data_IF_503747761461
#
_entry.id   IF_503747761461
#
_cell.length_a   1.000
_cell.length_b   1.000
_cell.length_c   1.000
_cell.angle_alpha   90.00
_cell.angle_beta   90.00
_cell.angle_gamma   90.00
#
_symmetry.space_group_name_H-M   'P 1'
#
loop_
_entity.id
_entity.type
_entity.pdbx_description
1 polymer ?
#
# COMPACT_ATOMS: atom_id res chain seq x y z
N UNK A 1 13.76 -26.17 38.76
CA UNK A 1 12.89 -25.21 37.83
C UNK A 1 13.16 -24.87 36.56
N UNK A 2 12.28 -25.55 35.52
CA UNK A 2 12.66 -25.57 34.22
C UNK A 2 11.44 -24.05 33.97
N UNK A 3 12.11 -23.25 33.70
CA UNK A 3 11.97 -21.75 33.28
C UNK A 3 11.56 -22.28 31.76
N UNK A 4 10.11 -22.44 31.68
CA UNK A 4 9.69 -22.55 29.96
C UNK A 4 9.63 -20.93 29.45
N UNK A 5 10.72 -20.74 28.87
CA UNK A 5 10.77 -20.00 27.85
C UNK A 5 9.97 -20.19 26.72
N UNK A 6 8.70 -19.74 27.06
CA UNK A 6 7.71 -19.64 26.00
C UNK A 6 8.34 -18.56 24.89
N UNK A 7 8.82 -19.66 23.71
CA UNK A 7 9.20 -18.67 22.72
C UNK A 7 8.08 -17.92 21.92
N UNK A 8 7.62 -17.13 21.79
CA UNK A 8 6.03 -16.59 21.97
C UNK A 8 6.78 -15.74 20.67
N UNK A 9 6.34 -16.33 19.81
CA UNK A 9 6.22 -15.75 18.20
C UNK A 9 5.43 -14.93 18.06
N UNK A 10 5.62 -13.78 17.76
CA UNK A 10 5.08 -12.55 18.21
C UNK A 10 4.14 -12.74 16.89
N UNK A 11 2.37 -11.90 16.64
CA UNK A 11 1.49 -12.59 16.04
C UNK A 11 1.93 -11.35 15.28
N UNK A 12 1.70 -9.71 15.22
CA UNK A 12 2.02 -8.85 14.43
C UNK A 12 3.58 -8.62 14.24
N UNK A 13 4.04 -8.59 13.17
CA UNK A 13 5.33 -7.73 12.89
C UNK A 13 5.41 -6.01 12.30
N UNK A 14 5.32 -4.99 12.92
CA UNK A 14 5.50 -3.55 12.70
C UNK A 14 7.07 -3.47 12.04
N UNK A 15 6.46 -2.55 10.81
CA UNK A 15 8.22 -2.55 9.94
C UNK A 15 7.99 -1.47 9.60
N UNK A 16 8.63 -0.46 10.24
CA UNK A 16 9.50 0.74 10.15
C UNK A 16 10.47 0.99 9.39
N UNK A 17 9.76 1.73 7.94
CA UNK A 17 11.36 1.96 7.35
C UNK A 17 11.78 3.19 7.54
N UNK A 18 13.11 2.98 8.07
CA UNK A 18 13.66 4.27 8.46
C UNK A 18 15.85 4.50 7.89
N UNK A 19 16.03 5.38 7.17
CA UNK A 19 16.86 5.45 6.59
C UNK A 19 17.33 6.95 5.91
N UNK A 20 18.23 7.21 5.59
CA UNK A 20 19.08 8.35 5.10
C UNK A 20 18.75 9.47 6.71
N UNK A 21 17.99 10.56 5.68
CA UNK A 21 17.87 12.00 6.35
C UNK A 21 16.70 12.02 7.11
N UNK A 22 16.26 10.28 7.52
CA UNK A 22 14.60 10.63 7.89
C UNK A 22 14.43 11.25 9.62
N UNK A 23 13.59 11.87 9.74
CA UNK A 23 14.04 12.78 11.43
C UNK A 23 13.57 11.57 12.42
N UNK A 24 14.78 11.56 13.24
CA UNK A 24 14.56 10.53 15.03
C UNK A 24 13.55 10.99 15.71
N UNK A 25 13.04 12.61 16.03
CA UNK A 25 12.25 12.83 16.80
C UNK A 25 10.84 11.92 15.91
N UNK A 26 10.40 11.61 14.62
CA UNK A 26 9.02 11.61 14.08
C UNK A 26 9.29 10.09 14.20
N UNK A 27 10.45 9.38 14.25
CA UNK A 27 10.44 7.73 14.14
C UNK A 27 10.23 7.76 15.91
N UNK A 28 10.52 8.23 16.96
CA UNK A 28 10.43 8.27 18.02
C UNK A 28 9.15 8.21 18.67
N UNK A 29 8.08 9.39 18.01
CA UNK A 29 6.91 9.57 17.87
C UNK A 29 5.98 8.28 17.06
N UNK A 30 6.74 7.58 16.48
CA UNK A 30 6.03 6.40 15.68
C UNK A 30 5.85 5.52 16.50
N UNK A 31 6.92 4.99 17.17
CA UNK A 31 7.06 3.70 18.00
C UNK A 31 5.77 4.09 19.68
N UNK A 32 6.50 5.32 19.93
CA UNK A 32 5.97 5.92 21.53
C UNK A 32 4.25 5.21 20.78
N UNK A 33 3.55 6.05 19.40
CA UNK A 33 2.47 5.66 19.42
C UNK A 33 1.93 3.94 19.36
N UNK A 34 2.71 3.07 18.84
CA UNK A 34 2.71 1.87 18.79
C UNK A 34 2.86 0.93 19.86
N UNK A 35 3.68 1.65 20.37
CA UNK A 35 3.51 1.14 22.51
C UNK A 35 2.69 1.32 23.20
N UNK A 36 1.92 2.09 22.68
CA UNK A 36 0.65 2.60 23.26
C UNK A 36 -0.37 2.26 22.81
N UNK A 37 -0.72 1.07 22.01
CA UNK A 37 -1.95 0.22 21.34
C UNK A 37 -2.05 -0.83 22.07
N UNK A 38 -2.06 -1.08 23.86
CA UNK A 38 -2.34 -1.82 24.91
C UNK A 38 -2.37 -3.13 24.29
N UNK A 39 -1.96 -3.30 23.98
CA UNK A 39 -1.00 -4.89 23.25
C UNK A 39 -0.47 -5.75 23.86
N UNK A 40 -0.04 -6.64 24.61
CA UNK A 40 0.24 -7.50 25.38
C UNK A 40 1.52 -7.76 25.01
N UNK A 41 2.43 -7.53 25.56
CA UNK A 41 4.02 -7.60 26.00
C UNK A 41 4.50 -8.82 24.98
N UNK A 42 5.11 -9.05 23.80
CA UNK A 42 5.52 -10.66 22.94
C UNK A 42 4.54 -10.51 22.01
N UNK A 43 3.53 -10.30 22.33
CA UNK A 43 2.18 -10.40 21.13
C UNK A 43 2.89 -9.84 19.95
N UNK A 44 3.71 -8.92 19.86
CA UNK A 44 4.10 -7.84 18.45
C UNK A 44 5.63 -7.65 18.73
N UNK A 45 6.03 -7.30 17.60
CA UNK A 45 7.52 -6.58 17.66
C UNK A 45 7.29 -5.72 16.12
N UNK A 46 8.52 -4.52 16.80
CA UNK A 46 8.87 -3.53 15.95
C UNK A 46 10.31 -3.49 14.99
N UNK A 47 9.89 -3.68 14.01
CA UNK A 47 11.27 -3.85 13.19
C UNK A 47 11.84 -2.52 12.43
N UNK A 48 12.72 -1.40 12.98
CA UNK A 48 13.49 -0.13 12.37
C UNK A 48 14.38 -0.92 11.46
N UNK A 49 13.73 -0.71 10.23
CA UNK A 49 14.61 -1.05 8.57
C UNK A 49 15.19 -0.12 8.24
N UNK A 50 16.30 -0.44 8.06
CA UNK A 50 17.10 0.46 7.10
C UNK A 50 17.93 -0.86 5.63
N UNK A 51 18.20 -0.25 4.40
CA UNK A 51 18.78 -0.86 3.06
C UNK A 51 19.78 -0.18 2.47
N UNK A 52 20.57 -0.42 2.25
CA UNK A 52 22.08 0.07 1.18
C UNK A 52 21.62 0.72 0.29
N UNK A 53 20.15 0.24 0.17
CA UNK A 53 19.55 0.84 -1.46
C UNK A 53 19.13 2.59 -1.11
N UNK A 54 19.21 2.64 0.12
CA UNK A 54 18.64 4.03 0.60
C UNK A 54 17.28 4.08 0.13
N UNK A 55 16.40 3.01 -0.13
CA UNK A 55 14.70 2.91 -0.49
C UNK A 55 13.97 2.97 0.02
N UNK A 56 12.98 3.36 0.24
CA UNK A 56 11.81 2.66 1.10
C UNK A 56 10.96 1.20 1.17
N UNK A 57 10.85 0.98 -0.32
CA UNK A 57 11.09 -0.61 -0.93
C UNK A 57 12.04 -1.36 -0.33
N UNK A 58 13.29 -0.92 -0.50
CA UNK A 58 14.58 -1.55 -0.12
C UNK A 58 14.36 -1.90 1.64
N UNK A 59 14.23 -0.45 1.96
CA UNK A 59 14.06 -0.89 3.87
C UNK A 59 12.84 -2.04 4.05
N UNK A 60 12.14 -1.67 3.30
CA UNK A 60 10.16 -2.69 3.80
C UNK A 60 11.15 -4.23 3.67
N UNK A 61 11.97 -4.24 2.68
CA UNK A 61 11.84 -5.89 2.29
C UNK A 61 13.07 -5.97 3.02
N UNK A 62 13.87 -5.49 3.91
CA UNK A 62 14.80 -5.91 4.85
C UNK A 62 13.92 -6.21 6.14
N UNK A 63 13.10 -5.30 6.25
CA UNK A 63 12.13 -5.39 7.53
C UNK A 63 11.48 -6.72 7.45
N UNK A 64 10.76 -7.18 6.14
CA UNK A 64 9.92 -8.25 5.86
C UNK A 64 11.06 -9.77 6.14
N UNK A 65 12.68 -9.65 5.83
CA UNK A 65 12.96 -10.36 6.13
C UNK A 65 13.45 -10.93 7.64
N UNK A 66 13.01 -10.07 8.54
CA UNK A 66 13.69 -9.98 10.29
C UNK A 66 12.20 -10.34 10.77
N UNK A 67 11.46 -10.38 9.92
CA UNK A 67 9.58 -10.43 10.42
C UNK A 67 9.45 -11.79 10.96
N UNK A 68 8.99 -12.06 12.31
CA UNK A 68 8.97 -13.49 12.66
C UNK A 68 7.43 -13.52 12.71
N UNK A 69 6.37 -12.23 12.63
CA UNK A 69 5.02 -12.12 13.28
C UNK A 69 3.91 -13.29 12.14
N UNK A 70 2.91 -13.20 12.52
CA UNK A 70 1.82 -14.31 11.50
C UNK A 70 1.29 -13.31 10.43
N UNK A 71 1.48 -11.61 10.65
CA UNK A 71 0.94 -10.70 9.92
C UNK A 71 1.92 -9.68 10.21
N UNK A 72 2.25 -9.24 9.40
CA UNK A 72 3.35 -7.74 8.84
C UNK A 72 2.24 -6.51 8.43
N UNK A 73 2.70 -5.51 9.25
CA UNK A 73 2.48 -4.48 8.97
C UNK A 73 3.40 -3.08 8.89
N UNK A 74 3.03 -2.22 7.96
CA UNK A 74 4.13 -1.42 7.38
C UNK A 74 3.38 0.21 8.26
N UNK A 75 4.47 0.86 8.66
CA UNK A 75 4.37 1.79 9.21
C UNK A 75 5.25 3.09 8.99
N UNK A 76 5.21 3.57 8.10
CA UNK A 76 6.11 5.14 7.81
C UNK A 76 6.53 5.87 9.22
N UNK A 77 7.70 6.37 9.18
CA UNK A 77 8.13 6.60 10.66
C UNK A 77 7.90 8.37 11.14
N UNK A 78 7.19 8.51 9.89
CA UNK A 78 5.87 10.04 10.11
C UNK A 78 5.15 10.03 10.47
N UNK A 79 4.67 8.62 10.64
CA UNK A 79 3.24 8.86 10.67
C UNK A 79 2.88 8.06 12.50
N UNK A 80 1.81 8.03 12.79
CA UNK A 80 1.17 6.86 14.04
C UNK A 80 0.30 6.48 14.38
N UNK A 81 0.12 5.69 14.71
CA UNK A 81 -1.18 4.81 15.11
C UNK A 81 -2.81 5.62 15.65
N UNK A 82 -3.34 5.15 15.20
CA UNK A 82 -4.37 5.98 16.08
C UNK A 82 -5.06 5.17 17.24
N UNK A 83 -4.75 5.62 18.72
CA UNK A 83 -4.87 4.79 19.76
C UNK A 83 -5.76 3.87 20.18
N UNK A 84 -5.01 2.56 20.46
CA UNK A 84 -6.01 1.37 20.99
C UNK A 84 -6.79 0.59 19.98
N UNK A 85 -5.97 0.69 18.46
CA UNK A 85 -6.47 0.39 17.47
C UNK A 85 -6.28 -0.92 17.02
N UNK A 86 -4.66 -1.23 17.66
CA UNK A 86 -4.43 -2.69 16.99
C UNK A 86 -4.83 -3.59 17.67
N UNK A 87 -5.47 -3.34 19.14
CA UNK A 87 -5.83 -4.48 19.72
C UNK A 87 -7.50 -4.16 19.61
N UNK A 88 -8.17 -3.51 18.64
CA UNK A 88 -9.16 -3.53 18.24
C UNK A 88 -9.30 -4.27 17.34
N UNK A 89 -8.20 -4.56 15.80
CA UNK A 89 -8.19 -5.23 14.87
C UNK A 89 -7.71 -6.53 15.14
N UNK A 90 -7.06 -7.07 16.22
CA UNK A 90 -6.04 -8.27 16.80
C UNK A 90 -7.47 -9.16 16.22
N UNK A 91 -8.94 -9.53 16.81
CA UNK A 91 -9.49 -10.29 17.16
C UNK A 91 -10.20 -10.51 15.61
N UNK A 92 -10.00 -9.42 14.50
CA UNK A 92 -10.61 -9.89 13.39
C UNK A 92 -9.63 -10.75 12.63
N UNK A 93 -8.44 -10.13 12.95
CA UNK A 93 -7.21 -11.31 12.37
C UNK A 93 -7.10 -12.80 12.91
N UNK A 94 -6.85 -12.52 13.95
CA UNK A 94 -7.25 -14.11 14.58
C UNK A 94 -8.72 -14.93 14.39
N UNK A 95 -10.19 -14.23 14.57
CA UNK A 95 -10.94 -15.03 14.07
C UNK A 95 -11.15 -15.42 12.91
N UNK A 96 -11.03 -14.69 11.91
CA UNK A 96 -11.13 -14.95 10.40
C UNK A 96 -9.90 -15.31 9.57
N UNK A 97 -8.72 -15.06 10.04
CA UNK A 97 -7.55 -15.55 9.51
C UNK A 97 -7.37 -15.04 7.90
N UNK A 98 -7.64 -14.05 7.90
CA UNK A 98 -7.41 -13.38 6.29
C UNK A 98 -6.66 -13.25 5.93
N UNK A 99 -6.44 -13.41 3.93
CA UNK A 99 -4.69 -12.94 3.92
C UNK A 99 -4.63 -11.39 4.18
N UNK A 100 -5.44 -10.66 3.83
CA UNK A 100 -5.52 -9.27 4.06
C UNK A 100 -6.65 -8.25 4.92
N UNK A 101 -6.17 -7.94 5.84
CA UNK A 101 -6.92 -6.74 6.26
C UNK A 101 -6.90 -5.37 6.02
N UNK A 102 -7.92 -5.13 5.25
CA UNK A 102 -7.48 -3.30 4.97
C UNK A 102 -8.43 -2.45 5.60
N UNK A 103 -7.89 -1.79 6.47
CA UNK A 103 -8.70 -0.64 7.03
C UNK A 103 -8.48 0.80 6.64
N UNK A 104 -9.31 1.57 7.37
CA UNK A 104 -9.32 2.95 6.97
C UNK A 104 -7.99 3.96 7.86
N UNK A 105 -8.10 4.90 7.51
CA UNK A 105 -6.88 6.27 8.41
C UNK A 105 -7.63 7.40 8.33
N UNK A 106 -6.80 8.37 8.99
CA UNK A 106 -7.04 9.55 9.38
C UNK A 106 -6.12 10.38 9.09
N UNK A 107 -6.66 11.68 8.58
CA UNK A 107 -4.90 12.53 8.43
C UNK A 107 -5.14 13.36 9.68
N UNK A 108 -3.72 13.79 10.33
CA UNK A 108 -3.56 14.76 11.59
C UNK A 108 -2.27 15.74 11.00
N UNK A 109 -2.64 16.92 11.70
CA UNK A 109 -1.33 17.92 11.83
C UNK A 109 -0.81 17.93 12.99
N UNK A 110 -1.55 17.58 14.40
CA UNK A 110 -1.25 17.35 15.50
C UNK A 110 -1.23 16.34 16.06
N UNK A 111 -0.86 15.70 16.87
CA UNK A 111 -0.92 14.35 17.42
C UNK A 111 -2.22 14.47 18.30
N UNK A 112 -2.76 15.98 18.94
CA UNK A 112 -3.79 15.87 19.96
C UNK A 112 -4.58 16.01 19.30
N UNK A 113 -4.74 16.27 17.50
CA UNK A 113 -5.70 16.10 17.18
C UNK A 113 -6.72 14.70 16.73
N UNK A 114 -6.29 14.06 17.22
CA UNK A 114 -6.60 12.67 16.63
C UNK A 114 -7.10 11.80 18.25
N UNK A 115 -8.65 11.73 18.23
CA UNK A 115 -9.25 11.10 19.34
C UNK A 115 -8.77 9.83 19.57
N UNK A 116 -8.59 10.00 21.07
CA UNK A 116 -8.51 8.46 21.52
C UNK A 116 -10.17 7.55 21.53
N UNK A 117 -9.72 6.59 20.52
CA UNK A 117 -10.91 5.60 20.18
C UNK A 117 -10.86 4.74 21.57
N UNK A 118 -11.66 4.54 22.20
CA UNK A 118 -12.30 3.32 23.63
C UNK A 118 -12.28 2.46 22.82
N UNK A 119 -11.41 1.41 23.48
CA UNK A 119 -11.22 -0.12 22.93
C UNK A 119 -12.63 -0.65 23.06
N UNK A 120 -13.85 -1.29 22.38
CA UNK A 120 -14.43 -1.72 22.09
C UNK A 120 -14.36 -3.19 22.34
N UNK A 121 -15.43 -3.69 23.25
CA UNK A 121 -15.47 -5.60 23.14
C UNK A 121 -15.89 -5.75 21.56
N UNK A 122 -16.57 -4.94 21.45
CA UNK A 122 -17.12 -5.06 20.27
C UNK A 122 -15.86 -5.62 18.50
N UNK A 123 -15.82 -6.34 17.87
CA UNK A 123 -15.03 -6.02 16.64
C UNK A 123 -16.11 -5.09 15.50
N UNK A 124 -14.64 -3.88 14.94
CA UNK A 124 -15.43 -3.15 13.63
C UNK A 124 -15.95 -4.29 13.16
N UNK A 125 -16.98 -3.05 12.49
CA UNK A 125 -17.86 -3.60 11.51
C UNK A 125 -16.51 -4.04 9.84
N UNK A 126 -17.37 -5.06 9.47
CA UNK A 126 -16.35 -5.37 8.53
C UNK A 126 -16.86 -5.90 6.99
N UNK A 127 -16.44 -5.20 5.75
CA UNK A 127 -16.97 -6.46 4.43
C UNK A 127 -15.84 -7.60 4.22
N UNK A 128 -16.11 -9.08 4.04
CA UNK A 128 -15.40 -10.15 3.84
C UNK A 128 -15.67 -10.43 1.74
N UNK A 129 -14.45 -10.43 1.66
CA UNK A 129 -14.51 -10.77 0.16
C UNK A 129 -13.50 -12.38 0.24
N UNK A 130 -14.23 -13.12 -0.99
CA UNK A 130 -13.81 -14.38 -1.51
C UNK A 130 -12.49 -14.04 -1.66
N UNK A 131 -11.99 -13.04 -2.45
CA UNK A 131 -10.53 -12.98 -2.67
C UNK A 131 -10.24 -10.80 -2.85
N UNK A 132 -9.04 -10.74 -3.26
CA UNK A 132 -8.62 -9.45 -3.11
C UNK A 132 -8.70 -9.18 -4.25
N UNK A 133 -9.07 -10.39 -5.72
CA UNK A 133 -9.07 -9.97 -7.19
C UNK A 133 -10.80 -9.41 -6.83
N UNK A 134 -11.82 -10.12 -6.11
CA UNK A 134 -12.66 -9.67 -6.46
C UNK A 134 -13.14 -7.55 -5.57
N UNK A 135 -12.74 -7.35 -4.71
CA UNK A 135 -12.51 -6.60 -4.62
C UNK A 135 -11.73 -5.45 -5.12
N UNK A 136 -11.07 -5.73 -5.68
CA UNK A 136 -10.35 -5.22 -6.92
C UNK A 136 -11.17 -4.86 -8.26
N UNK A 137 -11.83 -6.17 -8.73
CA UNK A 137 -12.78 -5.83 -9.87
C UNK A 137 -13.99 -4.85 -9.49
N UNK A 138 -14.31 -4.48 -8.47
CA UNK A 138 -15.26 -4.04 -7.90
C UNK A 138 -14.90 -2.55 -7.14
N UNK A 139 -13.85 -2.10 -7.20
CA UNK A 139 -13.53 -1.45 -6.28
C UNK A 139 -12.27 -0.60 -6.67
N UNK A 140 -12.50 1.20 -6.65
CA UNK A 140 -10.78 1.93 -6.76
C UNK A 140 -10.25 1.90 -5.86
N UNK A 141 -9.21 1.91 -5.42
CA UNK A 141 -8.36 1.96 -3.83
C UNK A 141 -7.04 2.81 -4.24
N UNK A 142 -6.69 3.75 -3.11
CA UNK A 142 -5.16 3.81 -2.70
C UNK A 142 -4.17 2.79 -2.69
N UNK A 143 -3.60 2.58 -3.55
CA UNK A 143 -2.66 1.32 -3.17
C UNK A 143 -1.17 1.42 -2.01
N UNK A 144 -1.29 1.73 -1.00
CA UNK A 144 -0.79 2.11 -0.18
C UNK A 144 -0.55 1.13 0.98
N UNK A 145 0.49 1.22 0.97
CA UNK A 145 1.22 -0.65 2.16
C UNK A 145 0.63 -0.45 3.73
N UNK A 146 0.91 1.05 4.20
CA UNK A 146 0.05 1.31 5.31
C UNK A 146 -1.05 1.02 5.91
N UNK A 147 -2.00 0.52 5.12
CA UNK A 147 -3.28 0.90 5.45
C UNK A 147 -3.52 -0.91 5.16
N UNK A 148 -3.09 -1.77 5.55
CA UNK A 148 -3.16 -2.85 5.49
C UNK A 148 -2.61 -3.86 6.64
N UNK A 149 -3.07 -5.45 6.95
CA UNK A 149 -2.26 -5.82 7.65
C UNK A 149 -2.49 -7.50 6.72
N UNK A 150 -0.61 -7.79 6.47
CA UNK A 150 -0.63 -8.78 5.34
C UNK A 150 -0.18 -9.79 6.15
N UNK A 151 -0.81 -11.00 5.44
CA UNK A 151 -0.59 -12.57 6.20
C UNK A 151 1.47 -12.79 5.70
N UNK A 152 1.95 -13.06 6.75
CA UNK A 152 3.48 -13.14 5.78
C UNK A 152 3.50 -14.06 5.12
N UNK A 153 2.63 -15.28 5.69
CA UNK A 153 2.63 -16.35 4.65
C UNK A 153 2.49 -16.27 3.06
N UNK A 154 1.50 -15.39 2.83
CA UNK A 154 0.98 -14.89 1.44
C UNK A 154 1.71 -14.07 0.97
N UNK A 155 2.63 -13.29 1.18
CA UNK A 155 3.77 -12.80 0.51
C UNK A 155 5.43 -13.81 0.45
N UNK A 156 5.22 -14.72 1.49
CA UNK A 156 6.41 -15.61 1.03
C UNK A 156 5.85 -16.47 0.31
N UNK A 157 4.51 -17.07 0.09
CA UNK A 157 4.59 -18.29 -0.84
C UNK A 157 4.75 -17.43 -2.13
N UNK A 158 3.74 -16.22 -2.32
CA UNK A 158 3.95 -15.49 -3.83
C UNK A 158 5.37 -14.43 -3.87
N UNK A 159 6.41 -15.10 -3.34
CA UNK A 159 7.73 -14.24 -3.67
C UNK A 159 7.24 -12.59 -3.87
N UNK A 160 6.42 -12.11 -3.33
CA UNK A 160 6.42 -10.64 -3.24
C UNK A 160 7.43 -10.17 -2.24
N UNK A 161 8.33 -9.02 -2.92
CA UNK A 161 8.98 -7.81 -2.82
C UNK A 161 8.61 -6.49 -3.28
N UNK A 162 9.00 -5.52 -2.51
CA UNK A 162 8.69 -4.26 -3.10
C UNK A 162 9.96 -3.54 -3.99
N UNK A 163 9.78 -3.02 -5.04
CA UNK A 163 10.58 -2.69 -6.27
C UNK A 163 11.58 -1.45 -5.28
N UNK A 164 12.91 -1.89 -5.55
CA UNK A 164 13.55 -0.63 -5.22
C UNK A 164 13.95 0.74 -5.88
N UNK A 165 12.53 0.78 -6.01
CA UNK A 165 12.46 2.22 -6.91
C UNK A 165 12.05 3.75 -5.73
N UNK A 166 12.33 4.65 -6.00
CA UNK A 166 11.92 5.37 -5.14
C UNK A 166 10.75 6.00 -5.07
N UNK A 167 9.86 5.68 -5.71
CA UNK A 167 8.45 5.97 -5.70
C UNK A 167 7.52 5.23 -6.20
N UNK A 168 6.06 4.55 -5.60
CA UNK A 168 5.20 4.12 -6.38
C UNK A 168 5.53 2.52 -5.94
N UNK A 169 6.76 2.24 -5.36
CA UNK A 169 6.58 1.02 -4.66
C UNK A 169 5.55 0.21 -4.37
N UNK A 170 4.83 0.38 -3.37
CA UNK A 170 3.96 0.87 -2.86
C UNK A 170 2.50 0.04 -3.16
N UNK A 171 1.74 0.97 -4.55
CA UNK A 171 1.24 0.69 -5.63
C UNK A 171 1.18 -0.44 -5.88
N UNK A 172 2.18 -0.60 -6.84
CA UNK A 172 2.69 -1.87 -7.57
C UNK A 172 2.50 -3.23 -6.25
N UNK A 173 2.86 -3.07 -4.83
CA UNK A 173 3.18 -4.44 -4.40
C UNK A 173 1.36 -4.52 -3.90
N UNK A 174 0.68 -3.55 -3.30
CA UNK A 174 -0.95 -4.15 -3.05
C UNK A 174 -1.38 -4.32 -4.30
N UNK A 175 -1.16 -4.20 -5.49
CA UNK A 175 -1.55 -4.83 -6.64
C UNK A 175 -1.29 -6.28 -6.55
N UNK A 176 0.04 -6.45 -6.65
CA UNK A 176 0.43 -7.55 -6.85
C UNK A 176 -0.07 -8.88 -5.51
N UNK A 177 0.15 -7.98 -4.72
CA UNK A 177 -0.50 -8.98 -2.85
C UNK A 177 -2.14 -9.02 -3.02
N UNK A 178 -3.24 -8.08 -3.55
CA UNK A 178 -4.24 -8.34 -4.06
C UNK A 178 -4.45 -9.12 -5.18
N UNK A 179 -3.33 -9.56 -6.13
CA UNK A 179 -4.08 -10.84 -7.36
C UNK A 179 -3.72 -12.05 -6.55
N UNK A 180 -2.91 -12.20 -5.60
CA UNK A 180 -2.38 -13.53 -4.71
C UNK A 180 -3.22 -14.13 -3.63
N UNK A 181 -3.44 -12.83 -2.89
CA UNK A 181 -4.95 -13.32 -1.65
C UNK A 181 -6.25 -14.19 -2.15
N UNK A 182 -6.80 -14.98 -1.31
CA UNK A 182 -7.50 -15.38 -1.34
C UNK A 182 -9.02 -15.31 -0.38
N UNK A 183 -8.84 -14.60 0.47
CA UNK A 183 -9.28 -13.86 1.46
C UNK A 183 -8.96 -12.57 2.34
N UNK A 184 -10.08 -11.52 1.82
CA UNK A 184 -10.23 -10.22 2.43
C UNK A 184 -10.88 -9.62 3.26
N UNK A 185 -10.68 -9.03 4.30
CA UNK A 185 -11.30 -8.36 5.05
C UNK A 185 -11.39 -6.38 4.90
N UNK A 186 -12.39 -6.37 4.60
CA UNK A 186 -11.98 -4.82 4.69
C UNK A 186 -12.87 -3.87 5.90
N UNK A 187 -12.32 -3.00 6.19
CA UNK A 187 -13.17 -2.37 7.73
C UNK A 187 -12.76 -0.67 7.27
N UNK A 188 -13.77 0.04 7.76
CA UNK A 188 -14.26 1.07 7.28
C UNK A 188 -13.06 1.98 9.08
N UNK A 189 -12.72 1.05 9.39
CA UNK A 189 -12.21 1.31 11.30
C UNK A 189 -10.60 2.01 10.79
N UNK A 190 -10.81 3.22 11.86
CA UNK A 190 -9.20 4.03 11.34
C UNK A 190 -8.32 3.49 12.22
N UNK A 191 -7.73 2.66 11.42
CA UNK A 191 -6.38 2.46 12.28
C UNK A 191 -4.97 3.26 12.43
N UNK A 192 -4.72 4.11 11.55
CA UNK A 192 -3.59 4.71 11.07
C UNK A 192 -3.94 6.32 10.84
N UNK A 193 -3.07 7.18 11.68
CA UNK A 193 -2.90 8.54 11.30
C UNK A 193 -1.91 8.74 10.61
N UNK A 194 -2.28 9.38 9.27
CA UNK A 194 -1.61 9.54 8.04
C UNK A 194 -0.50 11.40 8.81
N UNK A 195 0.15 11.58 8.78
CA UNK A 195 1.00 13.44 9.24
C UNK A 195 0.89 14.07 7.93
N UNK A 196 0.04 14.81 8.31
CA UNK A 196 0.17 15.72 7.11
C UNK A 196 1.42 17.39 7.92
N UNK A 197 2.29 17.61 7.06
CA UNK A 197 3.14 18.34 7.66
C UNK A 197 2.52 19.40 6.74
N UNK A 198 2.69 20.74 7.47
CA UNK A 198 2.67 22.22 6.89
C UNK A 198 3.20 22.55 5.97
N UNK A 199 4.95 21.89 5.98
CA UNK A 199 5.49 22.19 4.98
C UNK A 199 5.52 21.05 3.57
N UNK A 200 4.98 20.26 3.55
CA UNK A 200 4.28 19.24 2.68
C UNK A 200 3.13 19.59 1.76
N UNK A 201 2.30 20.81 1.78
CA UNK A 201 1.59 21.18 1.42
C UNK A 201 2.44 22.16 0.24
N UNK A 202 3.31 23.19 1.10
CA UNK A 202 3.68 24.20 0.53
C UNK A 202 5.24 23.99 -0.25
N UNK A 203 5.91 22.78 -0.63
CA UNK A 203 6.87 23.00 -1.28
C UNK A 203 6.67 22.70 -2.93
N UNK A 204 7.26 23.96 -2.99
CA UNK A 204 7.56 23.51 -4.59
C UNK A 204 8.59 22.67 -5.02
N UNK A 205 7.93 21.76 -5.45
CA UNK A 205 8.33 20.48 -6.02
C UNK A 205 9.08 21.00 -6.70
N UNK A 206 10.80 20.65 -7.23
CA UNK A 206 11.95 20.92 -7.98
C UNK A 206 11.31 20.07 -9.40
N UNK A 207 11.47 20.83 -10.43
CA UNK A 207 11.41 20.44 -11.77
C UNK A 207 11.99 18.59 -11.76
N UNK A 208 13.11 18.78 -11.48
CA UNK A 208 13.64 17.38 -11.44
C UNK A 208 12.68 16.02 -10.69
N UNK A 209 12.00 16.32 -9.46
CA UNK A 209 11.75 15.40 -8.59
C UNK A 209 10.28 15.35 -9.71
N UNK A 210 9.53 16.53 -10.21
CA UNK A 210 8.72 16.32 -10.90
C UNK A 210 8.67 15.30 -11.94
N UNK A 211 9.93 15.59 -13.10
CA UNK A 211 10.43 14.41 -14.19
C UNK A 211 10.27 12.89 -13.48
N UNK A 212 11.35 13.30 -11.79
CA UNK A 212 11.51 11.72 -11.20
C UNK A 212 9.76 11.33 -11.15
N UNK A 213 8.82 11.57 -10.97
CA UNK A 213 7.43 11.21 -10.51
C UNK A 213 6.52 10.50 -11.71
N UNK A 214 6.56 11.50 -12.83
CA UNK A 214 6.65 10.72 -14.00
C UNK A 214 7.43 9.58 -14.45
N UNK A 215 8.43 9.52 -14.15
CA UNK A 215 9.48 8.69 -14.75
C UNK A 215 9.08 7.12 -14.11
N UNK A 216 9.02 7.09 -12.64
CA UNK A 216 8.80 6.36 -11.98
C UNK A 216 7.37 5.62 -11.73
N UNK A 217 6.56 6.08 -12.15
CA UNK A 217 5.05 5.53 -12.12
C UNK A 217 4.96 5.02 -13.53
N UNK A 218 5.43 5.28 -14.97
CA UNK A 218 5.66 4.85 -15.60
C UNK A 218 6.39 3.22 -15.58
N UNK A 219 7.45 3.22 -14.86
CA UNK A 219 8.57 1.96 -15.12
C UNK A 219 7.04 1.16 -13.89
N UNK A 220 6.50 1.46 -12.83
CA UNK A 220 5.88 0.79 -12.41
C UNK A 220 4.58 0.21 -13.47
N UNK A 221 4.09 1.08 -13.51
CA UNK A 221 2.99 0.48 -14.83
C UNK A 221 3.34 -0.50 -15.88
N UNK A 222 4.93 -0.47 -16.33
CA UNK A 222 5.47 -1.05 -17.24
C UNK A 222 5.73 -2.61 -16.35
N UNK A 223 6.17 -2.57 -14.78
CA UNK A 223 6.03 -3.89 -14.18
C UNK A 223 5.07 -4.68 -14.08
N UNK A 224 3.82 -3.76 -13.77
CA UNK A 224 2.57 -4.28 -13.18
C UNK A 224 2.12 -4.78 -14.83
N UNK A 225 2.34 -4.36 -16.09
CA UNK A 225 2.23 -5.20 -17.34
C UNK A 225 2.41 -6.37 -17.23
N UNK A 226 4.14 -6.38 -17.34
CA UNK A 226 5.16 -7.46 -17.29
C UNK A 226 4.18 -8.48 -16.57
N UNK A 227 4.14 -8.35 -15.34
CA UNK A 227 3.62 -9.50 -14.26
C UNK A 227 2.20 -9.68 -14.81
N UNK A 228 1.68 -9.14 -14.95
CA UNK A 228 -0.02 -9.70 -15.40
C UNK A 228 0.31 -10.54 -17.07
N UNK A 229 1.28 -10.21 -17.70
CA UNK A 229 1.67 -11.13 -18.65
C UNK A 229 2.26 -11.86 -18.65
N UNK A 230 2.76 -12.18 -17.40
CA UNK A 230 3.71 -13.64 -16.82
C UNK A 230 2.72 -14.43 -16.05
N UNK A 231 1.89 -14.11 -15.49
CA UNK A 231 0.82 -15.03 -14.72
C UNK A 231 -0.61 -15.53 -15.62
N UNK A 232 0.14 -15.36 -17.19
CA UNK A 232 -1.71 -15.17 -18.03
C UNK A 232 -1.57 -16.66 -17.91
N UNK A 233 -0.74 -17.49 -18.18
CA UNK A 233 -0.88 -19.12 -17.83
C UNK A 233 -1.74 -19.64 -17.07
N UNK A 234 -0.82 -19.14 -15.66
CA UNK A 234 -1.39 -19.80 -14.34
C UNK A 234 -2.26 -19.42 -13.53
N UNK A 235 -2.88 -18.10 -13.78
CA UNK A 235 -4.09 -17.51 -13.28
C UNK A 235 -5.33 -17.30 -13.87
N UNK A 236 -6.54 -17.25 -12.63
CA UNK A 236 -7.57 -17.71 -13.40
C UNK A 236 -7.79 -15.78 -14.11
N UNK A 237 -8.96 -16.03 -14.89
CA UNK A 237 -9.44 -15.22 -15.96
C UNK A 237 -9.82 -13.89 -14.70
N UNK A 238 -10.56 -14.21 -14.04
CA UNK A 238 -10.93 -13.49 -12.69
C UNK A 238 -9.89 -11.85 -12.55
N UNK A 239 -8.91 -12.92 -12.03
CA UNK A 239 -7.42 -12.09 -11.30
C UNK A 239 -6.66 -11.40 -11.98
N UNK A 240 -6.87 -11.84 -13.58
CA UNK A 240 -6.23 -10.92 -14.37
C UNK A 240 -7.02 -9.88 -15.11
N UNK A 241 -8.15 -10.18 -15.18
CA UNK A 241 -9.12 -8.79 -15.15
C UNK A 241 -9.52 -8.26 -14.33
N UNK A 242 -9.63 -8.64 -12.82
CA UNK A 242 -9.12 -7.33 -11.78
C UNK A 242 -7.56 -6.76 -11.88
N UNK A 243 -6.44 -7.15 -12.24
CA UNK A 243 -5.41 -6.50 -12.13
C UNK A 243 -5.42 -5.80 -13.10
N UNK A 244 -5.81 -6.25 -14.37
CA UNK A 244 -5.91 -5.11 -15.74
C UNK A 244 -6.96 -4.60 -15.78
N UNK A 245 -7.87 -4.02 -15.16
CA UNK A 245 -8.68 -3.36 -14.71
C UNK A 245 -7.81 -2.06 -13.48
N UNK A 246 -7.06 -2.50 -12.73
CA UNK A 246 -6.60 -1.27 -11.76
C UNK A 246 -5.26 -1.42 -12.68
N UNK A 247 -4.80 -1.73 -13.68
CA UNK A 247 -3.71 -1.19 -14.33
C UNK A 247 -4.46 0.17 -15.46
N UNK A 248 -5.35 -0.14 -16.16
CA UNK A 248 -6.38 0.68 -16.77
C UNK A 248 -6.27 1.88 -15.97
N UNK A 249 -6.72 1.86 -14.74
CA UNK A 249 -7.01 3.06 -13.85
C UNK A 249 -6.17 3.65 -13.29
N UNK A 250 -4.75 3.22 -13.29
CA UNK A 250 -3.49 3.79 -13.03
C UNK A 250 -2.97 4.30 -14.49
N UNK A 251 -3.36 3.66 -15.39
CA UNK A 251 -2.91 4.67 -16.85
C UNK A 251 -3.48 6.06 -17.29
N UNK A 252 -4.52 5.48 -16.57
CA UNK A 252 -5.50 7.59 -16.10
C UNK A 252 -4.86 8.14 -15.34
N UNK A 253 -4.71 7.64 -14.46
CA UNK A 253 -3.59 8.46 -12.85
C UNK A 253 -2.76 8.89 -12.98
N UNK A 254 -1.69 8.07 -14.12
CA UNK A 254 -0.19 8.65 -14.89
C UNK A 254 -0.91 9.77 -15.82
N UNK A 255 -1.84 9.71 -16.52
CA UNK A 255 -1.74 10.82 -17.27
C UNK A 255 -2.52 11.97 -16.46
N UNK A 256 -3.03 11.91 -15.13
CA UNK A 256 -3.21 13.11 -14.33
C UNK A 256 -2.21 13.25 -14.07
N UNK A 257 -1.01 12.52 -13.53
CA UNK A 257 -0.15 12.77 -12.96
C UNK A 257 0.99 13.40 -14.07
N UNK A 258 1.43 13.42 -15.31
CA UNK A 258 1.46 14.44 -15.94
C UNK A 258 1.49 15.94 -15.90
N UNK A 259 -0.18 16.12 -15.88
CA UNK A 259 -0.73 17.62 -15.89
C UNK A 259 -0.45 17.86 -14.60
N UNK A 260 -0.35 17.51 -13.90
CA UNK A 260 -0.37 18.19 -12.32
C UNK A 260 1.32 18.05 -11.91
N UNK A 261 2.14 17.19 -12.50
CA UNK A 261 3.72 17.62 -12.64
C UNK A 261 4.10 18.79 -13.98
N UNK A 262 3.04 19.53 -14.04
CA UNK A 262 2.97 20.55 -15.15
C UNK A 262 4.16 19.47 -16.44
N UNK A 263 4.01 18.61 -17.18
CA UNK A 263 4.56 18.45 -18.26
C UNK A 263 3.80 19.55 -19.49
N UNK A 264 4.83 19.43 -20.41
CA UNK A 264 4.25 19.84 -21.66
C UNK A 264 3.54 19.52 -22.32
N UNK A 265 3.35 19.76 -23.55
CA UNK A 265 2.26 19.21 -24.51
C UNK A 265 2.88 17.87 -25.08
N UNK A 266 4.01 18.28 -25.81
CA UNK A 266 5.18 17.48 -26.25
C UNK A 266 5.43 16.53 -25.65
N UNK A 267 6.18 16.52 -24.25
CA UNK A 267 5.99 15.53 -23.73
C UNK A 267 5.38 14.50 -23.38
N UNK A 268 3.61 15.15 -22.81
CA UNK A 268 2.81 14.36 -22.62
C UNK A 268 2.44 13.50 -24.16
N UNK A 269 2.65 14.00 -25.23
CA UNK A 269 2.50 13.05 -26.79
C UNK A 269 3.41 11.76 -26.72
N UNK A 270 4.88 12.78 -26.48
CA UNK A 270 5.88 11.45 -26.67
C UNK A 270 5.82 10.34 -25.07
N UNK A 271 5.15 10.57 -24.30
CA UNK A 271 5.08 9.75 -23.37
C UNK A 271 3.75 8.50 -23.65
N UNK A 272 2.77 9.32 -24.17
CA UNK A 272 1.38 8.33 -24.63
C UNK A 272 2.01 7.83 -25.66
N UNK A 273 2.62 8.21 -26.67
CA UNK A 273 3.34 7.31 -27.80
C UNK A 273 4.15 6.18 -27.04
N UNK A 274 4.66 6.01 -25.98
CA UNK A 274 5.60 5.43 -25.51
C UNK A 274 4.51 4.10 -24.85
N UNK A 275 3.74 4.73 -23.82
CA UNK A 275 2.17 3.74 -23.67
C UNK A 275 1.76 2.62 -25.05
N UNK A 276 1.04 3.37 -25.76
CA UNK A 276 0.50 3.35 -27.21
C UNK A 276 2.14 1.56 -27.43
N UNK A 277 3.06 1.94 -27.64
CA UNK A 277 4.30 0.85 -27.90
C UNK A 277 4.19 -0.33 -27.17
N UNK A 278 4.01 0.14 -25.61
CA UNK A 278 3.84 -0.80 -24.69
C UNK A 278 3.01 -1.42 -24.44
N UNK A 279 1.38 -1.16 -25.38
CA UNK A 279 0.13 -1.78 -25.51
C UNK A 279 -0.77 -1.40 -24.19
N UNK A 280 -0.41 -0.51 -23.59
CA UNK A 280 -0.70 -0.12 -22.51
C UNK A 280 -2.21 1.21 -22.77
N UNK A 281 -2.10 1.72 -24.22
CA UNK A 281 -3.33 2.27 -24.64
C UNK A 281 -3.34 1.87 -26.06
N UNK A 282 -4.61 1.88 -27.01
CA UNK A 282 -5.70 2.45 -26.06
C UNK A 282 -6.49 1.87 -25.30
N UNK A 283 -7.03 2.27 -24.70
CA UNK A 283 -7.81 2.46 -23.27
C UNK A 283 -8.90 1.08 -23.86
N UNK A 284 -9.28 0.18 -23.11
CA UNK A 284 -10.54 -0.30 -23.57
C UNK A 284 -11.80 0.09 -23.05
N UNK A 285 -12.63 -0.31 -24.00
CA UNK A 285 -14.54 0.16 -23.82
C UNK A 285 -14.80 -0.68 -22.71
N UNK A 286 -14.68 -0.67 -21.38
CA UNK A 286 -15.28 -1.51 -20.74
C UNK A 286 -16.43 -0.64 -19.09
N UNK A 287 -16.57 -1.42 -18.77
CA UNK A 287 -18.02 -0.50 -18.12
C UNK A 287 -17.86 -1.12 -16.70
N UNK A 288 -16.47 -0.14 -16.19
CA UNK A 288 -15.65 -0.74 -14.55
C UNK A 288 -16.45 0.44 -14.07
N UNK A 289 -16.54 1.86 -14.47
CA UNK A 289 -17.66 3.02 -13.59
C UNK A 289 -18.28 3.89 -14.44
N UNK A 290 -18.82 4.72 -14.25
CA UNK A 290 -19.30 5.82 -14.81
C UNK A 290 -18.08 6.59 -14.95
N UNK A 291 -17.39 7.00 -14.40
CA UNK A 291 -16.09 7.92 -14.66
C UNK A 291 -15.53 7.63 -15.51
N UNK A 292 -14.98 5.93 -15.38
CA UNK A 292 -14.05 5.77 -16.35
C UNK A 292 -15.04 5.47 -17.76
N UNK A 293 -16.39 5.15 -18.05
CA UNK A 293 -16.81 5.60 -19.33
C UNK A 293 -16.89 6.62 -20.33
N UNK A 294 -16.08 7.71 -19.06
CA UNK A 294 -16.94 9.28 -20.07
C UNK A 294 -14.39 9.56 -20.35
N UNK A 295 -14.18 9.38 -19.35
CA UNK A 295 -12.63 9.69 -19.68
C UNK A 295 -12.01 8.49 -20.56
N UNK A 296 -12.61 7.55 -20.62
CA UNK A 296 -11.71 6.48 -21.41
C UNK A 296 -11.95 7.01 -23.24
N UNK A 297 -13.05 7.22 -23.48
CA UNK A 297 -13.28 7.62 -24.91
C UNK A 297 -12.36 8.92 -25.17
N UNK A 298 -12.40 9.92 -24.38
CA UNK A 298 -11.53 11.22 -24.34
C UNK A 298 -10.06 11.00 -24.49
N UNK A 299 -9.73 9.98 -23.53
CA UNK A 299 -8.33 9.57 -23.75
C UNK A 299 -7.57 9.24 -25.22
N UNK A 300 -8.33 8.22 -25.76
CA UNK A 300 -8.64 7.50 -26.66
C UNK A 300 -7.78 8.28 -28.14
N UNK A 301 -9.28 8.98 -28.08
CA UNK A 301 -9.43 10.26 -29.42
C UNK A 301 -8.27 11.40 -29.50
N UNK A 302 -7.58 11.13 -28.28
CA UNK A 302 -6.42 11.92 -28.06
C UNK A 302 -5.30 11.31 -28.47
N UNK A 303 -5.30 10.42 -28.17
CA UNK A 303 -3.80 9.40 -28.90
C UNK A 303 -4.09 9.02 -29.88
#
# INVERSE_FOLDING_TARGET
DFLYICDMTPFISIIIPFYGTADPVLLQRCITSIREQGMEEGSYEIIVADDESQTTGGARNRGMQQAHGEYLFFVDADDILVPNTLRSCRPLLKLYSPDILRFGFKEFTSASSLEKQNPTNQLPSYAEYSSSAHFMALNNFTGVVWAHFFRRSLLETSSLYFSKTSLFEDEEFVAKAYFFARKMLVTSYKVYGYYCSSSSLTRMIAEAERRRRVSDFKEMLFRLKAFSQACQSDASVERLEALNRRIHFLVIDYIRQMWRNKCSINEMNRQLAILKQEGLVPLPYKKYSWKYRLVCPAINVYI
#
